data_IF_477640432992
#
_entry.id   IF_477640432992
#
_cell.length_a   1.000
_cell.length_b   1.000
_cell.length_c   1.000
_cell.angle_alpha   90.00
_cell.angle_beta   90.00
_cell.angle_gamma   90.00
#
_symmetry.space_group_name_H-M   'P 1'
#
loop_
_entity.id
_entity.type
_entity.pdbx_description
1 polymer ?
#
# COMPACT_ATOMS: atom_id res chain seq x y z
N UNK A 1 -22.46 0.09 7.48
CA UNK A 1 -22.32 1.60 6.41
C UNK A 1 -20.72 0.87 6.00
N UNK A 2 -20.94 0.11 4.49
CA UNK A 2 -20.00 -0.19 3.71
C UNK A 2 -18.83 0.90 3.24
N UNK A 3 -18.27 1.49 4.24
CA UNK A 3 -17.14 2.49 3.71
C UNK A 3 -16.31 1.95 2.76
N UNK A 4 -16.05 1.93 1.67
CA UNK A 4 -14.55 1.46 1.04
C UNK A 4 -12.94 1.67 1.69
N UNK A 5 -12.32 0.71 2.03
CA UNK A 5 -11.25 1.29 3.02
C UNK A 5 -10.18 2.05 1.71
N UNK A 6 -9.73 2.27 2.36
CA UNK A 6 -8.47 3.38 1.97
C UNK A 6 -7.33 2.46 1.57
N UNK A 7 -6.82 2.20 0.28
CA UNK A 7 -5.62 1.30 0.21
C UNK A 7 -4.39 2.41 0.12
N UNK A 8 -3.15 1.88 1.22
CA UNK A 8 -2.38 3.08 1.59
C UNK A 8 -1.08 1.98 1.67
N UNK A 9 -0.12 2.90 1.22
CA UNK A 9 1.12 1.97 0.77
C UNK A 9 2.09 2.48 1.88
N UNK A 10 2.84 1.77 2.72
CA UNK A 10 4.18 2.43 3.50
C UNK A 10 5.50 2.22 2.83
N UNK A 11 5.73 3.32 2.50
CA UNK A 11 7.33 3.89 1.79
C UNK A 11 8.48 3.34 2.40
N UNK A 12 8.85 3.90 3.74
CA UNK A 12 9.54 3.41 4.68
C UNK A 12 9.28 4.43 5.83
N UNK A 13 10.59 4.15 7.17
CA UNK A 13 10.65 5.01 8.58
C UNK A 13 11.84 6.11 7.64
N UNK A 14 11.65 7.54 8.02
CA UNK A 14 12.43 8.05 8.04
C UNK A 14 12.81 9.25 9.19
N UNK A 15 13.58 9.16 9.87
CA UNK A 15 13.64 10.28 11.21
C UNK A 15 12.99 10.07 12.03
N UNK A 16 12.38 8.86 12.18
CA UNK A 16 11.22 8.69 13.43
C UNK A 16 9.58 8.48 12.88
N UNK A 17 9.58 9.08 11.54
CA UNK A 17 8.32 9.23 10.77
C UNK A 17 8.03 8.31 9.63
N UNK A 18 6.89 7.64 9.68
CA UNK A 18 6.38 6.44 8.54
C UNK A 18 6.10 7.65 7.46
N UNK A 19 6.43 7.37 6.67
CA UNK A 19 6.05 7.97 5.38
C UNK A 19 5.02 6.94 4.16
N UNK A 20 3.94 7.42 4.37
CA UNK A 20 2.71 6.67 3.54
C UNK A 20 1.98 7.69 2.84
N UNK A 21 1.92 6.81 1.62
CA UNK A 21 1.26 6.93 0.09
C UNK A 21 -0.17 6.70 0.19
N UNK A 22 -0.67 7.52 -0.24
CA UNK A 22 -2.35 7.67 -0.28
C UNK A 22 -2.59 7.89 -1.75
N UNK A 23 -3.35 6.87 -2.31
CA UNK A 23 -4.05 6.96 -3.84
C UNK A 23 -4.46 7.99 -4.37
N UNK A 24 -4.83 9.15 -4.03
CA UNK A 24 -5.35 10.76 -4.23
C UNK A 24 -4.67 11.88 -3.62
N UNK A 25 -3.11 11.37 -3.46
CA UNK A 25 -2.23 12.47 -2.66
C UNK A 25 -0.92 12.20 -3.57
N UNK A 26 -0.18 13.00 -4.50
CA UNK A 26 1.09 13.26 -5.01
C UNK A 26 2.42 13.42 -3.95
N UNK A 27 2.00 13.76 -2.60
CA UNK A 27 2.91 13.76 -1.69
C UNK A 27 3.11 12.67 -0.97
N UNK A 28 3.88 12.00 -0.56
CA UNK A 28 3.64 11.30 0.51
C UNK A 28 3.25 11.92 2.33
N UNK A 29 2.89 10.91 2.68
CA UNK A 29 2.49 12.10 4.07
C UNK A 29 3.48 11.13 5.28
N UNK A 30 3.85 12.28 6.16
CA UNK A 30 4.62 11.71 7.29
C UNK A 30 3.71 11.75 8.38
N UNK A 31 3.87 10.21 9.11
CA UNK A 31 2.97 9.91 10.45
C UNK A 31 3.78 9.68 11.20
N UNK A 32 3.32 9.55 12.81
CA UNK A 32 4.61 9.48 13.88
C UNK A 32 4.09 8.15 14.44
N UNK A 33 4.70 7.45 15.08
CA UNK A 33 4.26 5.65 15.58
C UNK A 33 2.93 5.47 16.10
N UNK A 34 2.28 6.53 16.81
CA UNK A 34 1.26 6.58 17.66
C UNK A 34 0.24 6.48 16.54
N UNK A 35 0.29 7.49 15.44
CA UNK A 35 -0.52 7.19 14.59
C UNK A 35 -0.34 6.34 13.39
N UNK A 36 0.80 6.03 13.18
CA UNK A 36 0.71 4.77 12.05
C UNK A 36 0.05 3.47 12.92
N UNK A 37 0.44 3.35 14.42
CA UNK A 37 -0.41 1.92 15.11
C UNK A 37 -2.10 2.49 14.79
N UNK A 38 -2.39 3.43 15.08
CA UNK A 38 -3.67 3.58 14.95
C UNK A 38 -4.22 3.22 13.88
N UNK A 39 -3.76 3.35 12.49
CA UNK A 39 -3.71 2.98 11.09
C UNK A 39 -4.06 1.60 11.07
N UNK A 40 -3.23 0.89 11.23
CA UNK A 40 -3.09 0.00 11.02
C UNK A 40 -4.02 -1.14 11.62
N UNK A 41 -4.39 -0.56 13.11
CA UNK A 41 -5.48 -1.19 13.22
C UNK A 41 -7.11 -0.47 13.08
N UNK A 42 -7.32 0.51 12.58
CA UNK A 42 -8.21 0.70 12.33
C UNK A 42 -9.04 0.54 10.33
N UNK A 43 -10.22 -0.22 10.39
CA UNK A 43 -11.32 -1.11 9.63
C UNK A 43 -10.76 0.05 8.44
N UNK A 44 -10.29 1.37 8.81
CA UNK A 44 -10.58 2.63 7.31
C UNK A 44 -9.57 2.42 6.15
N UNK A 45 -8.34 1.86 6.55
CA UNK A 45 -7.00 1.83 6.09
C UNK A 45 -7.11 0.26 5.83
N UNK A 46 -6.27 0.11 4.36
CA UNK A 46 -5.67 -0.84 4.43
C UNK A 46 -4.58 -0.99 3.89
N UNK A 47 -3.15 -1.38 4.46
CA UNK A 47 -1.92 -1.33 3.61
C UNK A 47 -1.32 -2.47 2.62
N UNK A 48 -1.05 -2.15 1.65
CA UNK A 48 -0.76 -3.21 0.79
C UNK A 48 0.91 -3.46 1.44
N UNK A 49 1.47 -5.12 1.49
CA UNK A 49 2.61 -5.37 1.67
C UNK A 49 3.18 -5.81 0.03
N UNK A 50 4.44 -5.18 -0.10
CA UNK A 50 4.72 -5.19 -1.76
C UNK A 50 5.56 -6.16 -2.21
N UNK A 51 4.75 -7.53 -1.58
CA UNK A 51 5.11 -9.03 -2.12
C UNK A 51 3.90 -9.34 -3.43
N UNK A 52 3.16 -8.72 -3.40
CA UNK A 52 1.96 -8.96 -4.28
C UNK A 52 1.89 -8.55 -5.54
N UNK A 53 3.08 -7.99 -5.67
CA UNK A 53 3.35 -7.14 -6.83
C UNK A 53 3.32 -7.66 -8.56
N UNK A 54 3.67 -9.10 -8.28
CA UNK A 54 4.51 -9.90 -8.95
C UNK A 54 3.08 -11.21 -9.67
N UNK A 55 1.97 -11.10 -9.65
CA UNK A 55 0.92 -11.84 -9.96
C UNK A 55 0.00 -10.37 -11.18
N UNK A 56 0.38 -9.58 -10.91
CA UNK A 56 -0.39 -8.74 -12.32
C UNK A 56 0.57 -8.57 -13.56
N UNK A 57 1.63 -9.37 -13.63
CA UNK A 57 2.41 -9.26 -14.95
C UNK A 57 2.61 -10.77 -15.66
N UNK A 58 1.68 -11.33 -15.46
CA UNK A 58 1.58 -12.97 -16.10
C UNK A 58 1.02 -12.74 -16.97
N UNK A 59 1.60 -11.82 -18.58
CA UNK A 59 1.14 -12.24 -20.13
C UNK A 59 1.17 -13.63 -20.38
N UNK A 60 0.50 -14.58 -20.40
CA UNK A 60 0.75 -15.88 -20.71
C UNK A 60 1.69 -15.59 -22.06
N UNK A 61 2.28 -15.99 -22.16
CA UNK A 61 3.42 -15.94 -23.36
C UNK A 61 2.85 -17.16 -23.97
N UNK A 62 2.24 -17.40 -24.78
CA UNK A 62 1.55 -18.40 -25.66
C UNK A 62 2.46 -19.21 -26.55
N UNK A 63 3.07 -20.20 -25.93
CA UNK A 63 4.60 -21.11 -26.97
C UNK A 63 3.68 -21.30 -27.73
N UNK A 64 4.48 -20.59 -28.69
CA UNK A 64 4.41 -21.28 -30.35
C UNK A 64 5.37 -21.96 -30.63
N UNK A 65 5.23 -23.27 -30.24
CA UNK A 65 6.30 -24.41 -30.77
C UNK A 65 5.17 -25.66 -31.44
N UNK A 66 5.20 -25.18 -32.88
CA UNK A 66 4.72 -26.13 -33.88
C UNK A 66 5.84 -26.71 -34.18
#
# INVERSE_FOLDING_TARGET
>A
MNKKQIMVKLLGKEKGYYKIAFPNLKIPVEVDENLYRKMRHSREFQFFKGKDLEFASKKPENELAK
#
